data_IF_858022255376
#
_entry.id   IF_858022255376
#
_cell.length_a   1.000
_cell.length_b   1.000
_cell.length_c   1.000
_cell.angle_alpha   90.00
_cell.angle_beta   90.00
_cell.angle_gamma   90.00
#
_symmetry.space_group_name_H-M   'P 1'
#
loop_
_entity.id
_entity.type
_entity.pdbx_description
1 polymer ?
#
# COMPACT_ATOMS: atom_id res chain seq x y z
N UNK A 1 -6.36 -27.51 -12.31
CA UNK A 1 -5.60 -28.44 -12.72
C UNK A 1 -4.70 -29.12 -11.80
N UNK A 2 -5.41 -30.28 -11.53
CA UNK A 2 -3.74 -30.94 -11.04
C UNK A 2 -2.65 -30.96 -12.02
N UNK A 3 -1.17 -31.11 -11.26
CA UNK A 3 -0.14 -31.23 -12.04
C UNK A 3 0.38 -32.82 -12.94
N UNK A 4 -0.96 -33.70 -12.19
CA UNK A 4 -1.40 -35.15 -12.26
C UNK A 4 -1.72 -35.40 -13.72
N UNK A 5 -2.54 -34.29 -14.20
CA UNK A 5 -3.80 -34.41 -14.64
C UNK A 5 -3.20 -33.55 -16.60
N UNK A 6 -2.17 -32.47 -16.23
CA UNK A 6 -1.66 -31.98 -17.13
C UNK A 6 -0.37 -33.34 -17.91
N UNK A 7 0.67 -34.11 -17.29
CA UNK A 7 1.18 -34.99 -17.31
C UNK A 7 0.93 -36.36 -18.14
N UNK A 8 -0.84 -36.56 -17.71
CA UNK A 8 -1.64 -37.30 -18.58
C UNK A 8 -1.91 -36.72 -20.03
N UNK A 9 -2.13 -35.93 -20.30
CA UNK A 9 -2.58 -34.54 -20.84
C UNK A 9 -1.26 -34.79 -21.83
N UNK A 10 -0.20 -34.23 -21.87
CA UNK A 10 1.27 -34.64 -22.43
C UNK A 10 1.32 -35.87 -23.08
N UNK A 11 1.36 -36.93 -22.05
CA UNK A 11 1.73 -38.11 -22.51
C UNK A 11 0.94 -38.95 -24.12
N UNK A 12 -0.75 -38.31 -23.62
CA UNK A 12 -1.82 -38.67 -24.29
C UNK A 12 -0.88 -37.90 -25.81
N UNK A 13 -0.88 -36.45 -26.07
CA UNK A 13 -0.26 -35.71 -27.02
C UNK A 13 0.57 -36.61 -27.61
N UNK A 14 1.79 -37.17 -26.89
CA UNK A 14 2.92 -37.97 -27.60
C UNK A 14 2.50 -39.03 -28.14
N UNK A 15 1.51 -40.06 -27.40
CA UNK A 15 0.77 -41.20 -28.25
C UNK A 15 -0.10 -41.00 -29.84
N UNK A 16 -0.71 -39.68 -29.41
CA UNK A 16 -1.58 -39.46 -30.57
C UNK A 16 -0.38 -39.06 -31.99
N UNK A 17 0.54 -38.33 -31.65
CA UNK A 17 1.86 -38.13 -32.38
C UNK A 17 2.56 -39.17 -33.24
N UNK A 18 2.33 -40.13 -32.40
CA UNK A 18 3.22 -40.84 -32.98
C UNK A 18 2.74 -42.51 -33.73
N UNK A 19 1.30 -41.97 -34.11
CA UNK A 19 0.45 -42.73 -34.59
C UNK A 19 -0.01 -42.04 -36.26
N UNK A 20 -0.11 -42.97 -37.29
CA UNK A 20 -0.34 -41.97 -38.24
C UNK A 20 -2.20 -42.20 -38.77
N UNK A 21 -2.91 -41.81 -37.79
CA UNK A 21 -3.97 -42.09 -37.62
C UNK A 21 -4.92 -42.11 -36.33
N UNK A 22 -4.45 -41.82 -35.52
CA UNK A 22 -5.05 -41.25 -34.05
C UNK A 22 -6.61 -41.76 -33.90
N UNK A 23 -6.87 -42.64 -32.92
CA UNK A 23 -8.39 -42.52 -32.15
C UNK A 23 -8.08 -41.78 -31.39
N UNK A 24 -8.48 -40.46 -30.77
CA UNK A 24 -8.00 -39.98 -29.99
C UNK A 24 -9.20 -40.08 -29.09
N UNK A 25 -10.47 -40.91 -29.15
CA UNK A 25 -11.14 -41.19 -28.14
C UNK A 25 -10.86 -42.49 -27.64
N UNK A 26 -10.13 -43.35 -28.39
CA UNK A 26 -9.24 -44.60 -27.77
C UNK A 26 -7.88 -44.13 -26.65
N UNK A 27 -7.34 -43.60 -27.27
CA UNK A 27 -6.16 -42.99 -26.47
C UNK A 27 -6.87 -42.08 -25.47
N UNK A 28 -7.42 -40.84 -25.53
CA UNK A 28 -7.97 -40.73 -24.20
C UNK A 28 -8.24 -41.82 -23.30
N UNK A 29 -9.65 -42.76 -23.78
CA UNK A 29 -9.36 -43.69 -22.52
C UNK A 29 -8.28 -44.30 -21.99
N UNK A 30 -7.34 -44.28 -22.70
CA UNK A 30 -5.91 -45.26 -21.76
C UNK A 30 -5.73 -44.39 -21.60
N UNK A 31 -5.48 -43.32 -21.26
CA UNK A 31 -4.95 -41.97 -20.19
C UNK A 31 -5.84 -41.77 -19.19
N UNK A 32 -6.98 -41.96 -19.36
CA UNK A 32 -8.22 -41.16 -18.64
C UNK A 32 -8.61 -40.31 -18.24
N UNK A 33 -8.50 -39.41 -19.76
CA UNK A 33 -8.90 -38.33 -19.97
C UNK A 33 -10.07 -37.91 -20.56
N UNK A 34 -10.59 -36.86 -21.09
CA UNK A 34 -11.95 -36.42 -21.55
C UNK A 34 -11.48 -36.22 -23.03
N UNK A 35 -11.94 -37.09 -23.67
CA UNK A 35 -11.78 -36.99 -25.43
C UNK A 35 -11.95 -35.26 -25.69
N UNK A 36 -12.45 -34.24 -25.71
CA UNK A 36 -12.77 -32.94 -25.40
C UNK A 36 -11.23 -32.20 -25.15
N UNK A 37 -10.75 -32.50 -23.99
CA UNK A 37 -9.25 -32.22 -23.54
C UNK A 37 -8.61 -32.21 -24.61
N UNK A 38 -8.53 -33.68 -24.66
CA UNK A 38 -7.35 -34.32 -26.08
C UNK A 38 -7.76 -33.14 -26.81
N UNK A 39 -8.77 -33.45 -28.11
CA UNK A 39 -8.97 -32.52 -29.22
C UNK A 39 -8.58 -31.21 -28.94
N UNK A 40 -8.73 -30.77 -27.90
CA UNK A 40 -8.93 -29.01 -27.39
C UNK A 40 -7.25 -28.62 -27.77
N UNK A 41 -6.07 -29.55 -26.78
CA UNK A 41 -5.24 -29.99 -26.71
C UNK A 41 -4.37 -29.72 -28.30
N UNK A 42 -4.86 -30.91 -29.34
CA UNK A 42 -4.41 -31.30 -30.75
C UNK A 42 -4.75 -29.93 -31.68
N UNK A 43 -5.52 -28.89 -31.38
CA UNK A 43 -5.92 -27.45 -31.75
C UNK A 43 -4.71 -26.87 -31.14
N UNK A 44 -4.26 -26.90 -30.42
CA UNK A 44 -3.57 -25.81 -29.83
C UNK A 44 -4.01 -25.03 -28.50
N UNK A 45 -4.60 -25.75 -28.12
CA UNK A 45 -5.37 -24.74 -26.51
C UNK A 45 -4.32 -25.26 -25.22
N UNK A 46 -4.04 -23.66 -24.51
CA UNK A 46 -3.49 -24.02 -23.66
C UNK A 46 -4.50 -24.19 -22.50
N UNK A 47 -3.77 -24.98 -21.20
CA UNK A 47 -4.84 -25.07 -20.13
C UNK A 47 -5.69 -23.51 -19.52
N UNK A 48 -6.03 -23.36 -18.73
CA UNK A 48 -6.61 -22.24 -18.22
C UNK A 48 -5.56 -21.91 -17.73
N UNK A 49 -5.15 -22.60 -17.01
CA UNK A 49 -4.11 -22.10 -16.10
C UNK A 49 -2.66 -20.88 -16.71
N UNK A 50 -2.16 -21.55 -18.00
CA UNK A 50 -1.19 -21.15 -18.72
C UNK A 50 -1.87 -20.23 -19.81
N UNK A 51 -2.86 -20.04 -19.51
CA UNK A 51 -3.35 -18.99 -20.17
C UNK A 51 -3.06 -17.30 -19.63
N UNK A 52 -2.34 -16.59 -20.42
CA UNK A 52 -2.28 -14.98 -19.60
C UNK A 52 -3.85 -14.32 -19.94
N UNK A 53 -3.88 -13.28 -18.91
CA UNK A 53 -5.10 -13.14 -18.88
C UNK A 53 -4.99 -12.24 -20.17
N UNK A 54 -5.20 -11.87 -21.45
CA UNK A 54 -5.79 -11.46 -22.50
C UNK A 54 -6.18 -10.13 -22.01
N UNK A 55 -6.18 -9.54 -21.04
CA UNK A 55 -7.15 -8.33 -20.73
C UNK A 55 -6.60 -7.57 -19.33
N UNK A 56 -5.18 -7.76 -19.29
CA UNK A 56 -4.68 -7.36 -18.40
C UNK A 56 -4.20 -5.83 -18.78
N UNK A 57 -5.18 -4.67 -17.80
CA UNK A 57 -4.81 -3.19 -18.36
C UNK A 57 -2.91 -2.64 -18.50
N UNK A 58 -2.46 -3.43 -17.97
CA UNK A 58 -0.43 -3.08 -18.33
C UNK A 58 0.19 -4.31 -18.35
N UNK A 59 1.09 -4.42 -19.04
CA UNK A 59 2.18 -5.46 -19.14
C UNK A 59 2.77 -5.79 -18.06
N UNK A 60 3.63 -7.25 -18.07
CA UNK A 60 4.10 -7.62 -16.99
C UNK A 60 5.40 -6.50 -16.18
N UNK A 61 6.07 -5.86 -17.08
CA UNK A 61 6.87 -5.06 -16.80
C UNK A 61 6.23 -3.92 -16.27
N UNK A 62 5.34 -3.50 -16.72
CA UNK A 62 4.78 -1.82 -16.20
C UNK A 62 3.98 -2.48 -14.97
N UNK A 63 3.70 -3.28 -14.43
CA UNK A 63 3.01 -3.93 -13.45
C UNK A 63 4.07 -3.74 -12.53
N UNK A 64 5.55 -4.30 -13.11
CA UNK A 64 6.75 -4.52 -12.02
C UNK A 64 7.44 -2.38 -12.01
N UNK A 65 7.07 -2.38 -12.94
CA UNK A 65 7.34 -0.80 -12.93
C UNK A 65 6.58 -0.15 -11.66
N UNK A 66 5.56 -0.40 -11.44
CA UNK A 66 4.33 0.14 -10.54
C UNK A 66 4.52 -0.15 -9.65
N UNK A 67 4.73 -1.65 -9.24
CA UNK A 67 4.99 -2.32 -7.95
C UNK A 67 6.29 -1.14 -7.29
N UNK A 68 7.41 -1.05 -8.55
CA UNK A 68 8.68 -0.67 -7.67
C UNK A 68 8.65 0.81 -7.14
N UNK A 69 7.56 1.63 -7.79
CA UNK A 69 6.88 2.79 -7.35
C UNK A 69 6.32 2.87 -6.20
N UNK A 70 5.08 1.80 -5.55
CA UNK A 70 5.05 1.71 -4.76
C UNK A 70 5.20 1.28 -3.43
N UNK A 71 6.73 0.83 -3.72
CA UNK A 71 7.85 0.43 -2.67
C UNK A 71 9.15 1.77 -2.53
N UNK A 72 9.02 2.60 -3.96
CA UNK A 72 9.78 3.91 -3.78
C UNK A 72 8.94 4.43 -2.56
N UNK A 73 7.93 5.36 -3.10
CA UNK A 73 6.84 5.91 -1.64
C UNK A 73 6.60 5.18 -0.52
N UNK A 74 6.56 4.15 -0.41
CA UNK A 74 6.60 3.50 0.94
C UNK A 74 7.93 3.75 1.51
N UNK A 75 8.83 3.42 0.77
CA UNK A 75 10.35 3.73 1.50
C UNK A 75 10.55 5.32 1.47
N UNK A 76 9.74 6.28 1.49
CA UNK A 76 9.48 7.59 1.35
C UNK A 76 8.31 8.19 2.60
N UNK A 77 8.15 7.47 3.26
CA UNK A 77 7.31 7.47 4.28
C UNK A 77 6.03 8.21 3.81
N UNK A 78 5.66 8.21 2.43
CA UNK A 78 4.24 8.73 1.44
C UNK A 78 3.82 7.48 0.90
N UNK A 79 3.13 6.09 1.66
CA UNK A 79 2.24 5.22 0.89
C UNK A 79 1.47 5.65 0.27
N UNK A 80 0.76 4.75 -0.99
CA UNK A 80 0.41 5.54 -2.26
C UNK A 80 -1.34 4.92 -1.75
N UNK A 81 -2.85 5.57 -1.76
CA UNK A 81 -3.63 5.36 -1.82
C UNK A 81 -3.89 4.38 -3.35
N UNK A 82 -4.71 3.96 -3.24
CA UNK A 82 -5.47 2.99 -4.49
C UNK A 82 -5.81 4.04 -5.83
N UNK A 83 -6.45 5.31 -5.03
CA UNK A 83 -6.92 6.53 -5.99
C UNK A 83 -5.65 6.66 -6.86
N UNK A 84 -4.47 6.64 -6.22
CA UNK A 84 -3.17 7.41 -6.62
C UNK A 84 -2.73 5.93 -7.56
N UNK A 85 -2.69 4.59 -7.03
CA UNK A 85 -2.31 3.76 -7.92
C UNK A 85 -2.92 3.40 -9.14
N UNK A 86 -4.21 3.77 -8.81
CA UNK A 86 -5.10 3.80 -10.16
C UNK A 86 -4.76 5.43 -10.94
N UNK A 87 -4.56 6.32 -10.91
CA UNK A 87 -4.24 7.41 -11.63
C UNK A 87 -2.63 7.40 -12.07
N UNK A 88 -1.36 6.86 -11.22
CA UNK A 88 -0.59 6.46 -12.00
C UNK A 88 -0.77 5.09 -13.13
N UNK A 89 -1.29 4.11 -12.55
CA UNK A 89 -1.50 2.85 -13.77
C UNK A 89 -2.26 3.82 -15.25
N UNK A 90 -3.30 4.78 -15.06
CA UNK A 90 -3.75 5.37 -16.22
C UNK A 90 -3.16 6.01 -17.42
N UNK A 91 -1.82 6.73 -16.10
CA UNK A 91 -0.70 7.24 -16.80
C UNK A 91 0.15 6.64 -17.94
N UNK A 92 0.59 5.38 -17.31
CA UNK A 92 1.05 4.54 -17.82
C UNK A 92 0.66 3.88 -19.67
N UNK A 93 -0.81 3.17 -18.94
CA UNK A 93 -1.72 3.23 -20.22
C UNK A 93 -1.78 4.20 -21.49
N UNK A 94 -2.12 6.05 -21.07
CA UNK A 94 -2.39 6.69 -21.81
C UNK A 94 -1.00 7.29 -22.67
N UNK A 95 -0.18 6.67 -21.76
CA UNK A 95 1.03 7.05 -23.00
C UNK A 95 1.43 6.11 -24.25
N UNK A 96 0.20 4.88 -24.19
CA UNK A 96 0.30 4.24 -25.60
C UNK A 96 -1.28 4.33 -27.06
N UNK A 97 -2.66 4.38 -25.35
CA UNK A 97 -3.45 4.56 -25.53
C UNK A 97 -4.33 5.84 -25.11
N UNK A 98 -4.75 6.73 -25.35
CA UNK A 98 -4.67 7.89 -25.01
C UNK A 98 -6.52 8.05 -24.22
N UNK A 99 -7.39 7.12 -25.31
CA UNK A 99 -8.71 7.30 -24.81
C UNK A 99 -9.12 6.18 -23.86
N UNK A 100 -8.27 5.37 -23.89
CA UNK A 100 -8.17 3.76 -23.02
C UNK A 100 -8.26 4.91 -21.08
N UNK A 101 -9.75 3.72 -20.46
CA UNK A 101 -9.84 3.80 -19.15
C UNK A 101 -9.53 2.86 -18.46
N UNK A 102 -9.17 3.08 -16.94
CA UNK A 102 -9.11 1.37 -15.70
C UNK A 102 -10.70 1.68 -15.24
N UNK A 103 -10.88 0.36 -15.53
CA UNK A 103 -12.65 -0.15 -14.70
C UNK A 103 -12.12 0.28 -12.92
N UNK A 104 -13.15 0.73 -12.66
CA UNK A 104 -13.44 1.49 -11.13
C UNK A 104 -12.53 0.49 -10.13
N UNK A 105 -12.77 -0.60 -10.10
CA UNK A 105 -12.35 -1.68 -9.30
C UNK A 105 -10.78 -1.99 -9.58
N UNK A 106 -10.21 -2.03 -9.97
CA UNK A 106 -8.92 -1.95 -11.04
C UNK A 106 -7.89 -1.92 -10.42
N UNK A 107 -7.65 -0.80 -9.34
CA UNK A 107 -7.08 -0.98 -8.34
C UNK A 107 -6.81 -1.60 -7.25
N UNK A 108 -8.27 -1.81 -6.53
CA UNK A 108 -8.11 -2.74 -5.88
C UNK A 108 -8.06 -4.30 -6.21
N UNK A 109 -8.32 -4.54 -7.37
CA UNK A 109 -7.57 -6.09 -7.71
C UNK A 109 -6.40 -5.97 -8.16
N UNK A 110 -6.11 -5.57 -8.46
CA UNK A 110 -4.66 -4.78 -8.08
C UNK A 110 -3.82 -4.81 -7.43
N UNK A 111 -4.36 -4.56 -6.05
CA UNK A 111 -3.63 -4.36 -4.87
C UNK A 111 -3.91 -6.06 -4.09
N UNK A 112 -4.93 -6.37 -4.57
CA UNK A 112 -5.20 -7.92 -3.97
C UNK A 112 -4.27 -8.93 -4.48
N UNK A 113 -3.79 -8.40 -5.91
CA UNK A 113 -2.54 -9.15 -6.65
C UNK A 113 -1.26 -8.67 -6.26
N UNK A 114 -0.85 -7.96 -5.17
CA UNK A 114 0.16 -7.55 -4.63
C UNK A 114 0.96 -8.38 -4.04
N UNK A 115 2.28 -8.81 -3.84
CA UNK A 115 3.26 -9.60 -2.98
C UNK A 115 2.48 -9.88 -1.49
N UNK A 116 2.53 -10.54 -0.94
CA UNK A 116 2.05 -10.71 0.11
C UNK A 116 2.30 -9.91 1.67
N UNK A 117 3.62 -9.14 1.25
CA UNK A 117 4.83 -8.32 1.74
C UNK A 117 3.89 -6.54 1.94
N UNK A 118 3.03 -6.81 0.91
CA UNK A 118 2.16 -5.57 1.15
C UNK A 118 0.74 -5.43 1.94
N UNK A 119 0.38 -4.81 2.38
CA UNK A 119 -0.93 -4.80 3.27
C UNK A 119 -1.84 -3.20 3.04
N UNK A 120 -2.98 -3.23 3.21
CA UNK A 120 -3.52 -2.12 3.09
C UNK A 120 -3.81 -1.83 4.31
N UNK A 121 -3.34 -0.02 4.79
CA UNK A 121 -3.56 -0.08 6.22
C UNK A 121 -4.18 1.71 6.26
N UNK A 122 -4.78 1.86 7.03
CA UNK A 122 -6.05 3.01 7.33
C UNK A 122 -4.54 3.93 8.12
N UNK A 123 -4.29 5.26 7.31
CA UNK A 123 -3.35 5.81 8.24
C UNK A 123 -3.77 6.68 8.76
N UNK A 124 -3.35 6.81 9.97
CA UNK A 124 -3.92 8.74 11.26
C UNK A 124 -3.22 9.35 10.80
N UNK A 125 -3.29 10.32 10.83
CA UNK A 125 -3.04 11.99 10.55
C UNK A 125 -2.20 12.14 11.84
N UNK A 126 -0.69 12.53 11.57
CA UNK A 126 0.01 12.94 12.42
C UNK A 126 0.31 14.38 12.13
N UNK A 127 0.80 15.56 13.11
CA UNK A 127 1.22 16.76 13.06
C UNK A 127 2.53 16.57 12.54
N UNK A 128 2.90 17.07 11.74
CA UNK A 128 4.44 17.40 10.63
C UNK A 128 5.03 17.41 12.16
N UNK A 129 4.67 18.63 12.76
CA UNK A 129 6.11 19.25 13.59
C UNK A 129 6.81 17.97 14.52
N UNK A 130 5.88 17.31 15.15
CA UNK A 130 6.14 16.09 16.24
C UNK A 130 6.86 15.11 16.17
N UNK A 131 7.10 14.93 14.31
CA UNK A 131 8.35 13.99 13.41
C UNK A 131 9.46 14.23 13.74
N UNK A 132 10.06 16.03 13.53
CA UNK A 132 11.33 16.83 13.14
C UNK A 132 11.75 16.59 14.86
N UNK A 133 10.98 16.79 15.76
CA UNK A 133 11.38 16.95 17.02
C UNK A 133 11.19 15.95 17.88
N UNK A 134 11.10 14.54 17.76
CA UNK A 134 11.10 13.73 18.23
C UNK A 134 12.73 12.38 18.24
N UNK A 135 13.89 13.46 18.21
CA UNK A 135 14.68 12.48 18.09
C UNK A 135 15.08 12.32 19.39
N UNK A 136 15.56 11.10 19.91
CA UNK A 136 15.18 10.61 21.59
C UNK A 136 16.51 11.43 21.75
N UNK A 137 18.34 12.18 21.39
CA UNK A 137 19.03 12.57 22.20
C UNK A 137 19.24 14.03 22.38
N UNK A 138 17.87 14.53 21.44
CA UNK A 138 17.66 15.98 21.11
C UNK A 138 16.67 15.91 22.66
N UNK A 139 15.78 15.40 22.59
CA UNK A 139 15.13 15.74 23.90
C UNK A 139 15.43 15.60 25.19
N UNK A 140 16.47 14.39 25.34
CA UNK A 140 17.24 13.89 26.81
C UNK A 140 18.55 15.54 27.22
N UNK A 141 19.14 15.94 26.24
CA UNK A 141 19.95 16.94 26.03
C UNK A 141 19.32 18.88 26.80
N UNK A 142 18.26 18.79 26.08
CA UNK A 142 17.08 19.88 26.42
C UNK A 142 16.56 19.64 28.28
N UNK A 143 16.12 18.90 28.52
CA UNK A 143 15.21 18.30 29.47
C UNK A 143 17.20 18.71 30.78
N UNK A 144 18.08 18.10 30.44
CA UNK A 144 19.22 18.13 31.09
C UNK A 144 19.33 19.45 31.43
N UNK A 145 19.45 20.11 30.44
CA UNK A 145 19.89 22.09 30.47
C UNK A 145 18.85 22.58 31.15
N UNK A 146 17.36 21.82 30.70
CA UNK A 146 16.46 22.60 32.10
C UNK A 146 16.77 22.61 32.96
N UNK A 147 17.09 21.18 33.74
CA UNK A 147 17.30 21.19 34.98
C UNK A 147 18.32 21.84 35.96
N UNK A 148 19.41 21.85 35.00
CA UNK A 148 20.16 22.40 35.45
C UNK A 148 19.90 24.13 35.60
N UNK A 149 18.96 25.00 34.54
CA UNK A 149 18.84 26.17 34.97
C UNK A 149 17.71 26.59 35.52
N UNK A 150 16.52 25.31 35.83
CA UNK A 150 16.09 25.55 37.25
C UNK A 150 16.73 25.70 38.67
N UNK A 151 17.74 25.17 39.09
CA UNK A 151 18.38 24.73 40.32
C UNK A 151 19.42 26.01 40.20
N UNK A 152 20.04 26.24 39.29
CA UNK A 152 20.96 27.50 39.24
C UNK A 152 20.14 29.16 39.52
N UNK A 153 18.94 29.05 39.10
CA UNK A 153 18.21 30.45 39.09
C UNK A 153 17.20 30.07 40.24
N UNK A 154 16.76 29.23 40.87
CA UNK A 154 16.32 28.63 41.98
C UNK A 154 14.78 28.55 42.42
N UNK A 155 14.33 28.22 41.07
CA UNK A 155 12.89 28.34 40.10
C UNK A 155 12.13 27.13 41.00
N UNK A 156 10.91 27.54 41.47
CA UNK A 156 10.24 26.72 41.87
C UNK A 156 9.60 26.21 41.13
N UNK A 157 8.84 25.03 41.06
CA UNK A 157 8.12 23.98 40.00
C UNK A 157 6.85 25.14 40.18
N UNK A 158 6.01 25.51 40.59
CA UNK A 158 4.89 26.90 41.11
C UNK A 158 5.27 27.91 39.92
N UNK A 159 5.95 27.56 39.85
CA UNK A 159 6.49 29.25 38.86
C UNK A 159 6.27 29.03 37.17
N UNK A 160 6.82 27.13 36.94
CA UNK A 160 6.81 26.30 35.52
C UNK A 160 5.32 26.69 35.29
N UNK A 161 5.22 27.12 34.02
CA UNK A 161 4.05 27.23 33.11
C UNK A 161 4.26 26.29 31.82
N UNK A 162 3.78 25.78 31.66
CA UNK A 162 3.73 25.09 30.06
C UNK A 162 2.72 25.85 29.20
N UNK A 163 2.91 26.70 28.41
CA UNK A 163 2.13 27.25 27.20
C UNK A 163 2.14 26.47 26.11
N UNK A 164 1.01 26.65 25.03
CA UNK A 164 1.58 25.72 23.86
C UNK A 164 0.21 26.41 23.43
N UNK A 165 0.52 26.30 21.83
CA UNK A 165 -0.82 26.97 20.75
C UNK A 165 -1.10 25.97 20.19
N UNK A 166 -2.19 25.36 20.31
CA UNK A 166 -2.96 24.18 18.85
C UNK A 166 -3.79 25.02 18.42
N UNK A 167 -2.94 24.54 16.71
CA UNK A 167 -3.63 25.32 15.69
C UNK A 167 -4.50 24.08 15.24
N UNK A 168 -5.96 24.77 15.43
CA UNK A 168 -6.55 23.68 14.42
C UNK A 168 -6.85 24.11 12.95
N UNK A 169 -6.98 23.21 11.84
CA UNK A 169 -6.58 23.23 10.92
C UNK A 169 -8.43 23.18 9.99
N UNK A 170 -9.06 23.52 9.76
CA UNK A 170 -10.39 23.25 8.75
C UNK A 170 -10.07 22.84 7.45
N UNK A 171 -10.14 21.50 7.26
CA UNK A 171 -9.90 20.64 6.05
C UNK A 171 -9.04 19.41 6.11
N UNK A 172 -8.42 19.38 7.13
CA UNK A 172 -7.65 18.22 7.50
C UNK A 172 -7.73 16.75 6.90
N UNK A 173 -6.30 16.45 6.21
CA UNK A 173 -6.80 14.66 5.87
C UNK A 173 -7.27 14.40 6.49
N UNK A 174 -8.91 13.71 5.94
CA UNK A 174 -9.31 12.36 6.44
C UNK A 174 -8.38 10.91 6.62
N UNK A 175 -8.53 10.08 7.21
CA UNK A 175 -7.95 8.76 7.58
C UNK A 175 -8.08 8.05 6.05
N UNK A 176 -7.18 7.62 5.66
CA UNK A 176 -7.42 7.19 3.75
C UNK A 176 -6.60 5.94 4.13
N UNK A 177 -7.22 4.63 3.12
CA UNK A 177 -6.31 3.85 3.51
C UNK A 177 -5.40 3.92 2.33
N UNK A 178 -4.21 3.21 2.29
CA UNK A 178 -2.98 2.87 2.14
C UNK A 178 -2.40 1.81 1.71
N UNK A 179 -1.04 1.53 0.52
CA UNK A 179 -0.75 0.39 0.83
C UNK A 179 0.27 0.64 0.65
N UNK A 180 1.29 -0.46 2.18
CA UNK A 180 2.30 -0.34 2.38
C UNK A 180 2.57 -2.18 3.24
N UNK A 181 4.12 -1.90 3.40
CA UNK A 181 5.01 -2.83 3.63
C UNK A 181 5.57 -2.63 4.96
N UNK A 182 5.09 -1.63 5.52
CA UNK A 182 5.51 -1.20 6.78
C UNK A 182 4.88 -1.24 8.27
N UNK A 183 3.78 -1.93 8.06
CA UNK A 183 2.62 -2.02 9.24
C UNK A 183 2.03 -1.07 9.56
N UNK A 184 2.49 -0.17 9.83
CA UNK A 184 2.14 1.07 10.40
C UNK A 184 2.43 2.56 9.60
N UNK A 185 1.09 3.46 9.26
CA UNK A 185 1.71 4.23 8.25
C UNK A 185 1.02 5.72 8.93
N UNK A 186 1.33 6.79 9.01
CA UNK A 186 1.10 8.05 9.13
C UNK A 186 1.11 9.01 8.04
N UNK A 187 -0.05 9.94 7.71
CA UNK A 187 0.26 11.41 7.02
C UNK A 187 0.18 12.25 7.74
N UNK A 188 0.96 12.75 6.41
CA UNK A 188 1.70 14.55 7.54
C UNK A 188 0.18 15.81 6.91
N UNK A 189 -0.01 15.64 7.45
CA UNK A 189 -1.52 16.79 7.42
C UNK A 189 -0.80 18.38 6.87
N UNK A 190 -0.52 18.64 5.92
CA UNK A 190 0.50 20.28 5.33
C UNK A 190 -0.31 20.53 3.94
N UNK A 191 -1.67 21.09 4.29
CA UNK A 191 -1.77 22.09 2.76
C UNK A 191 -2.45 23.13 3.75
N UNK A 192 -2.83 24.63 2.39
CA UNK A 192 -3.26 25.54 3.37
C UNK A 192 -4.79 25.37 3.14
N UNK A 193 -5.23 25.79 4.40
CA UNK A 193 -6.17 25.76 5.04
C UNK A 193 -6.22 26.64 5.85
N UNK A 194 -7.73 27.53 6.42
CA UNK A 194 -7.72 28.49 7.42
C UNK A 194 -7.43 27.56 8.71
N UNK A 195 -7.16 28.15 9.71
CA UNK A 195 -6.36 28.15 10.82
C UNK A 195 -6.80 28.58 11.92
N UNK A 196 -7.84 27.83 12.61
CA UNK A 196 -7.68 28.33 14.24
C UNK A 196 -6.81 28.31 15.07
N UNK A 197 -6.40 28.87 16.41
CA UNK A 197 -5.72 29.04 17.19
C UNK A 197 -6.52 28.82 18.37
N UNK A 198 -6.15 27.72 19.18
CA UNK A 198 -6.40 27.75 21.00
C UNK A 198 -4.93 27.45 21.63
N UNK A 199 -5.03 29.08 22.75
CA UNK A 199 -3.68 28.90 23.44
C UNK A 199 -4.62 28.32 25.21
N UNK A 200 -3.41 27.32 25.34
CA UNK A 200 -3.67 26.70 26.52
C UNK A 200 -2.24 26.79 27.62
N UNK A 201 -3.16 27.30 28.64
CA UNK A 201 -1.86 27.45 29.66
C UNK A 201 -1.94 26.44 30.62
N UNK A 202 -0.99 25.53 31.34
CA UNK A 202 -1.18 24.60 32.58
C UNK A 202 -0.11 24.79 33.09
N UNK A 203 -0.57 24.95 34.88
CA UNK A 203 0.64 25.13 35.59
C UNK A 203 1.23 23.66 36.09
N UNK A 204 2.68 23.35 36.67
CA UNK A 204 2.87 22.26 36.50
C UNK A 204 3.27 21.87 38.02
N UNK A 205 2.36 22.59 39.00
CA UNK A 205 1.82 22.13 40.20
C UNK A 205 -0.07 22.15 40.57
N UNK A 206 -0.51 21.63 38.91
CA UNK A 206 -2.00 21.59 38.87
C UNK A 206 -2.82 22.13 39.04
N UNK A 207 -2.12 23.74 40.26
CA UNK A 207 -3.59 24.32 40.99
C UNK A 207 -3.80 25.42 39.65
N UNK A 208 -5.37 25.11 39.21
CA UNK A 208 -5.88 26.00 38.44
C UNK A 208 -6.40 27.74 39.50
N UNK A 209 -5.44 28.64 40.00
CA UNK A 209 -5.56 29.70 40.75
C UNK A 209 -6.08 30.64 39.62
N UNK A 210 -7.53 31.04 39.84
CA UNK A 210 -7.89 31.71 38.91
C UNK A 210 -6.70 33.29 38.75
N UNK A 211 -6.91 33.33 37.76
CA UNK A 211 -6.43 34.81 37.37
C UNK A 211 -7.18 36.04 37.34
N UNK A 212 -7.13 36.44 38.94
CA UNK A 212 -7.98 37.38 39.65
C UNK A 212 -7.60 38.74 39.35
N UNK A 213 -8.37 39.57 38.27
CA UNK A 213 -8.18 40.99 37.48
C UNK A 213 -8.32 41.68 39.05
#
# INVERSE_FOLDING_TARGET
MSQELEDRISNALSACSATQKPNVSAIAREFGITSSILRGRLKGHKSRNDRIPTNKALDPEQEKALILWIDTLDQAYSPPTAGQIQAAALQIVRRHEPARTLGKNWAYDFIARLPSRFETIKQKPMEKARYEVCKPGYIVSWYDRLQITLKTYGIAQKNLYNFDETGFRIGEGKAQNVVSARGNSKNNTGGQAESLTGIECVSADANPERLDR
#
